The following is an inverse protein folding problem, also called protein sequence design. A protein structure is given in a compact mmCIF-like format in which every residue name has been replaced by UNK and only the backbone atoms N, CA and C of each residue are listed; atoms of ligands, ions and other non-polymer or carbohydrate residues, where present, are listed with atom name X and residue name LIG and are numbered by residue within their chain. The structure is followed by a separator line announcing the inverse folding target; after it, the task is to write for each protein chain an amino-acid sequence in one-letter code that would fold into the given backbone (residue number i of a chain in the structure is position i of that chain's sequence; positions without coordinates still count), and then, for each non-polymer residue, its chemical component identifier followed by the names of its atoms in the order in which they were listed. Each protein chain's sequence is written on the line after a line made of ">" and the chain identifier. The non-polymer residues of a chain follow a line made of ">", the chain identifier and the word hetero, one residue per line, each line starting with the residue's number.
data_IF_850221754969
#
_entry.id   IF_850221754969
#
_cell.length_a   1.000
_cell.length_b   1.000
_cell.length_c   1.000
_cell.angle_alpha   90.00
_cell.angle_beta   90.00
_cell.angle_gamma   90.00
#
_symmetry.space_group_name_H-M   'P 1'
#
loop_
_entity.id
_entity.type
_entity.pdbx_description
1 polymer ?
#
# COMPACT_ATOMS: atom_id res chain seq x y z
N UNK A 1 -30.04 -3.46 -2.73
CA UNK A 1 -28.70 -4.26 -2.38
C UNK A 1 -27.44 -3.30 -2.40
N UNK A 2 -26.79 -2.84 -1.36
CA UNK A 2 -25.61 -2.16 -1.08
C UNK A 2 -24.48 -2.69 -1.91
N UNK A 3 -24.05 -2.44 -2.97
CA UNK A 3 -23.04 -2.79 -3.97
C UNK A 3 -21.83 -2.42 -2.90
N UNK A 4 -20.88 -3.25 -2.49
CA UNK A 4 -19.94 -3.71 -1.61
C UNK A 4 -18.83 -2.82 -2.95
N UNK A 5 -18.20 -1.83 -2.15
CA UNK A 5 -17.28 -1.02 -3.40
C UNK A 5 -16.10 -2.12 -2.64
N UNK A 6 -15.40 -1.90 -4.07
CA UNK A 6 -14.33 -2.44 -4.34
C UNK A 6 -13.10 -1.69 -4.38
N UNK A 7 -12.21 -2.21 -3.51
CA UNK A 7 -10.78 -1.04 -3.54
C UNK A 7 -9.69 -1.59 -4.46
N UNK A 8 -9.36 -1.13 -5.69
CA UNK A 8 -7.99 -1.28 -6.67
C UNK A 8 -7.02 -0.66 -5.92
N UNK A 9 -5.63 -0.59 -6.01
CA UNK A 9 -4.52 -0.12 -5.81
C UNK A 9 -4.03 -0.03 -7.23
N UNK A 10 -3.55 1.32 -7.77
CA UNK A 10 -2.66 1.82 -8.75
C UNK A 10 -1.55 1.57 -8.64
N UNK A 11 -1.02 1.60 -9.63
CA UNK A 11 0.85 2.29 -9.54
C UNK A 11 1.21 1.10 -8.57
N UNK A 12 2.40 2.44 -7.81
CA UNK A 12 3.52 1.00 -6.37
C UNK A 12 2.60 1.79 -5.20
N UNK A 13 1.47 1.71 -5.23
CA UNK A 13 0.88 2.02 -3.60
C UNK A 13 0.33 0.40 -2.94
N UNK A 14 0.85 0.79 -2.04
CA UNK A 14 0.21 -0.67 -1.43
C UNK A 14 -0.51 -0.63 0.08
N UNK A 15 -1.89 -0.97 0.21
CA UNK A 15 -2.58 -1.17 1.01
C UNK A 15 -2.76 -1.60 2.26
N UNK A 16 -2.22 -0.86 3.76
CA UNK A 16 -2.16 -1.60 4.92
C UNK A 16 -3.13 -1.10 5.79
N UNK A 17 -3.31 -2.53 6.48
CA UNK A 17 -4.71 -2.55 7.84
C UNK A 17 -3.34 -2.20 9.11
N UNK A 18 -3.00 -0.93 9.69
CA UNK A 18 -2.05 -0.62 10.42
C UNK A 18 -2.88 -1.08 11.75
N UNK A 19 -1.55 -2.16 12.29
CA UNK A 19 -1.66 -2.48 13.81
C UNK A 19 -2.12 -1.20 14.84
N UNK A 20 -3.01 -1.27 16.07
CA UNK A 20 -3.28 -0.31 17.12
C UNK A 20 -1.80 -0.53 17.75
N UNK A 21 -0.97 0.49 17.74
CA UNK A 21 0.21 0.78 18.82
C UNK A 21 0.28 0.47 20.14
N UNK A 22 0.95 -0.02 20.67
CA UNK A 22 1.28 -0.36 22.72
C UNK A 22 0.57 0.62 23.40
N UNK A 23 -0.95 0.50 24.21
CA UNK A 23 -1.16 1.10 24.95
C UNK A 23 -0.72 1.63 26.46
N UNK A 24 0.44 0.03 26.07
CA UNK A 24 1.28 -0.09 27.53
C UNK A 24 2.71 0.26 27.31
N UNK A 25 3.88 0.52 27.87
CA UNK A 25 5.45 -0.17 28.19
C UNK A 25 5.19 -1.58 28.18
N UNK A 26 6.30 -2.09 28.04
CA UNK A 26 6.79 -3.49 28.51
C UNK A 26 6.24 -3.77 30.19
N UNK A 27 6.31 -2.43 30.91
CA UNK A 27 6.48 -2.83 32.29
C UNK A 27 5.09 -2.04 32.95
N UNK A 28 3.95 -1.80 31.75
CA UNK A 28 2.94 -1.91 32.01
C UNK A 28 2.20 -0.27 32.15
N UNK A 29 3.01 0.43 32.12
CA UNK A 29 2.69 2.18 32.29
C UNK A 29 1.85 2.60 31.06
N UNK A 30 0.96 2.93 31.07
CA UNK A 30 -0.03 3.33 30.14
C UNK A 30 0.80 4.48 28.99
N UNK A 31 0.86 4.52 27.71
CA UNK A 31 1.30 5.86 27.22
C UNK A 31 0.13 6.46 27.01
N UNK A 32 0.90 8.03 27.16
CA UNK A 32 0.39 9.28 26.81
C UNK A 32 -0.19 9.55 25.73
N UNK A 33 -1.11 10.28 24.99
CA UNK A 33 -1.49 10.78 23.84
C UNK A 33 -0.02 10.94 23.00
N UNK A 34 0.56 11.87 23.80
CA UNK A 34 1.56 12.74 22.62
C UNK A 34 2.89 11.60 22.26
N UNK A 35 2.86 10.54 23.33
CA UNK A 35 4.10 9.63 22.87
C UNK A 35 4.18 8.86 21.85
N UNK A 36 2.56 8.33 21.80
CA UNK A 36 2.12 7.72 20.51
C UNK A 36 2.33 8.41 19.20
N UNK A 37 1.57 9.87 19.53
CA UNK A 37 1.94 10.39 17.85
C UNK A 37 3.36 10.88 17.64
N UNK A 38 3.99 10.69 18.02
CA UNK A 38 5.83 10.54 18.20
C UNK A 38 6.14 9.80 17.48
N UNK A 39 6.01 8.73 17.68
CA UNK A 39 6.33 7.24 16.51
C UNK A 39 5.61 7.81 15.37
N UNK A 40 6.94 7.69 14.78
CA UNK A 40 6.96 8.11 12.97
C UNK A 40 6.76 7.26 12.55
N UNK A 41 7.47 5.67 13.09
CA UNK A 41 7.30 4.37 12.44
C UNK A 41 6.21 3.47 12.72
N UNK A 42 5.23 2.96 12.16
CA UNK A 42 4.26 2.27 12.28
C UNK A 42 4.67 0.80 11.32
N UNK A 43 3.73 -0.09 12.19
CA UNK A 43 3.80 -1.34 11.40
C UNK A 43 1.96 -2.18 11.09
N UNK A 44 1.91 -2.69 10.08
CA UNK A 44 0.67 -3.10 10.33
C UNK A 44 0.98 -4.38 8.67
N UNK A 45 -1.05 -4.87 8.60
CA UNK A 45 -0.73 -6.45 7.48
C UNK A 45 -1.05 -5.60 6.30
N UNK A 46 -0.37 -6.18 4.69
CA UNK A 46 -0.93 -5.54 3.68
C UNK A 46 -2.01 -6.54 3.28
N UNK A 47 -3.20 -5.50 3.05
CA UNK A 47 -4.41 -5.87 2.26
C UNK A 47 -4.91 -5.97 1.18
N UNK A 48 -3.70 -5.14 0.13
CA UNK A 48 -3.81 -5.36 -1.12
C UNK A 48 -2.50 -4.07 -1.78
N UNK A 49 -1.70 -4.57 -2.58
CA UNK A 49 -0.77 -4.48 -3.48
C UNK A 49 -1.33 -3.58 -4.90
N UNK A 50 -0.64 -2.60 -5.06
CA UNK A 50 -0.89 -2.55 -6.60
C UNK A 50 0.28 -2.97 -7.47
N UNK A 51 0.07 -2.48 -8.76
CA UNK A 51 0.57 -3.19 -10.06
C UNK A 51 2.06 -3.17 -10.34
N UNK A 52 2.84 -1.81 -9.86
CA UNK A 52 3.99 -1.79 -9.81
C UNK A 52 3.93 -0.72 -10.67
N UNK A 53 5.57 -0.82 -10.90
CA UNK A 53 6.14 0.71 -11.89
C UNK A 53 5.58 -0.13 -12.91
N UNK A 54 4.92 0.95 -14.48
CA UNK A 54 4.80 0.83 -15.40
C UNK A 54 6.49 0.70 -16.23
N UNK A 55 6.99 -0.45 -17.08
CA UNK A 55 7.81 -0.81 -17.28
C UNK A 55 7.67 -0.84 -19.22
N UNK A 56 8.11 0.35 -19.87
CA UNK A 56 8.25 -0.15 -21.59
C UNK A 56 9.69 -0.44 -21.83
N UNK A 57 9.39 -1.43 -22.80
CA UNK A 57 10.35 -2.72 -23.28
C UNK A 57 10.85 -1.96 -24.58
N UNK A 58 11.94 -1.33 -23.89
CA UNK A 58 12.64 -0.73 -25.16
C UNK A 58 13.02 -1.75 -26.59
N UNK A 59 12.98 -2.34 -26.49
CA UNK A 59 13.18 -4.06 -27.19
C UNK A 59 12.24 -3.51 -28.31
N UNK A 60 11.09 -3.06 -28.36
CA UNK A 60 9.66 -3.07 -29.21
C UNK A 60 9.29 -2.48 -29.15
N UNK A 61 10.34 -1.21 -29.33
CA UNK A 61 10.36 0.62 -30.33
C UNK A 61 10.89 0.16 -31.86
N UNK A 62 11.30 -1.21 -32.32
CA UNK A 62 11.88 -0.93 -33.63
C UNK A 62 10.83 -1.08 -34.53
N UNK A 63 9.44 -1.92 -34.91
CA UNK A 63 8.64 -2.64 -35.43
C UNK A 63 7.86 -1.88 -36.05
N UNK A 64 7.63 -1.14 -37.51
CA UNK A 64 6.75 -0.27 -37.78
C UNK A 64 5.09 -0.86 -37.81
N UNK A 65 5.22 -2.18 -38.22
CA UNK A 65 4.42 -2.84 -38.83
C UNK A 65 3.53 -3.44 -37.31
N UNK A 66 4.30 -3.64 -36.04
CA UNK A 66 3.42 -3.78 -34.58
C UNK A 66 3.00 -2.66 -34.16
N UNK A 67 1.40 -2.98 -34.47
CA UNK A 67 0.59 -1.82 -34.08
C UNK A 67 0.55 -2.45 -32.66
N UNK A 68 1.15 -0.85 -31.91
CA UNK A 68 1.14 -0.78 -30.60
C UNK A 68 -0.38 -0.72 -30.10
N UNK A 69 -0.59 -1.92 -29.63
CA UNK A 69 -1.55 -2.11 -28.61
C UNK A 69 -1.58 -1.54 -27.69
N UNK A 70 -3.06 -0.67 -27.36
CA UNK A 70 -3.07 -0.40 -26.19
C UNK A 70 -3.22 -1.26 -24.82
N UNK A 71 -2.96 -2.29 -24.48
CA UNK A 71 -2.48 -3.26 -23.95
C UNK A 71 -1.06 -4.27 -23.14
N UNK A 72 -0.14 -3.26 -24.01
CA UNK A 72 0.86 -4.11 -23.93
C UNK A 72 1.75 -3.10 -22.84
N UNK A 73 1.08 -2.75 -21.80
CA UNK A 73 1.95 -2.16 -20.73
C UNK A 73 2.20 -3.06 -19.79
N UNK A 74 3.91 -3.29 -19.55
CA UNK A 74 4.18 -4.08 -18.71
C UNK A 74 4.58 -3.46 -17.24
N UNK A 75 4.23 -4.12 -16.27
CA UNK A 75 4.71 -3.32 -14.98
C UNK A 75 5.70 -4.74 -13.91
N UNK A 76 6.94 -3.94 -13.40
CA UNK A 76 7.21 -4.40 -12.59
C UNK A 76 6.81 -4.90 -11.60
N UNK A 77 6.23 -6.08 -10.29
CA UNK A 77 5.43 -5.75 -9.38
C UNK A 77 6.29 -5.10 -8.59
N UNK A 78 5.85 -5.17 -7.26
CA UNK A 78 6.47 -5.03 -5.83
C UNK A 78 6.73 -5.56 -5.56
N UNK A 79 7.88 -5.61 -4.47
CA UNK A 79 8.23 -6.98 -3.70
C UNK A 79 7.45 -7.49 -2.59
N UNK A 80 6.03 -6.81 -2.18
CA UNK A 80 5.63 -7.21 -1.39
C UNK A 80 4.34 -7.87 -1.65
N UNK A 81 3.97 -9.09 -0.84
CA UNK A 81 2.42 -9.78 -1.52
C UNK A 81 1.66 -9.56 -0.48
N UNK A 82 0.32 -9.68 -0.37
CA UNK A 82 -0.96 -9.44 0.33
C UNK A 82 -0.89 -10.34 1.16
N UNK A 83 -1.13 -10.20 2.84
CA UNK A 83 -0.79 -10.93 3.70
C UNK A 83 0.57 -10.51 4.57
N UNK A 84 1.39 -10.04 4.12
CA UNK A 84 2.89 -9.07 4.15
C UNK A 84 2.63 -8.80 5.64
N UNK A 85 3.99 -8.06 6.50
CA UNK A 85 3.78 -7.59 7.41
C UNK A 85 4.69 -6.04 6.82
N UNK A 86 4.23 -5.12 6.93
CA UNK A 86 4.85 -4.07 6.42
C UNK A 86 5.39 -2.78 7.55
N UNK A 87 6.69 -1.99 8.04
CA UNK A 87 7.13 -1.41 8.14
C UNK A 87 6.50 0.16 7.20
N UNK A 88 6.04 0.86 7.95
CA UNK A 88 5.92 2.31 7.07
C UNK A 88 5.72 3.95 7.75
N UNK A 89 6.14 4.52 7.11
CA UNK A 89 6.23 6.63 8.24
C UNK A 89 4.56 6.88 8.19
N UNK A 90 4.03 7.00 9.20
CA UNK A 90 2.78 7.83 9.30
C UNK A 90 2.61 9.31 8.65
N UNK A 91 3.73 9.54 8.74
CA UNK A 91 3.95 11.05 8.31
C UNK A 91 3.99 10.89 6.61
N UNK A 92 4.40 9.87 6.06
CA UNK A 92 4.16 9.39 4.62
C UNK A 92 3.35 8.86 3.85
N UNK A 93 2.21 8.56 4.83
CA UNK A 93 1.27 7.32 4.37
C UNK A 93 -0.54 8.43 4.64
N UNK A 94 -0.98 7.86 3.81
CA UNK A 94 -2.56 8.74 3.47
C UNK A 94 -3.56 7.51 4.33
N UNK A 95 -3.86 8.08 5.60
CA UNK A 95 -5.23 7.38 5.92
C UNK A 95 -6.43 7.56 5.52
N UNK A 96 -7.33 6.29 4.76
CA UNK A 96 -8.62 6.36 4.77
C UNK A 96 -9.47 5.55 4.87
N UNK A 97 -10.89 6.43 4.88
CA UNK A 97 -11.90 5.47 5.69
C UNK A 97 -12.30 4.65 4.35
N UNK A 98 -12.69 3.13 4.80
CA UNK A 98 -13.57 2.75 3.95
C UNK A 98 -14.28 1.66 4.68
N UNK A 99 -16.36 1.59 4.44
CA UNK A 99 -16.58 1.25 4.99
C UNK A 99 -17.03 1.40 6.22
N UNK A 100 -16.77 2.48 6.85
CA UNK A 100 -16.46 2.70 8.51
C UNK A 100 -15.26 2.06 9.49
N UNK A 101 -14.30 1.80 8.21
CA UNK A 101 -13.05 1.15 9.35
C UNK A 101 -12.08 2.22 8.43
N UNK A 102 -10.96 2.46 9.87
CA UNK A 102 -10.00 3.79 9.55
C UNK A 102 -8.55 2.83 9.33
#
# INVERSE_FOLDING_TARGET
>A
MAQKKQIIMIGDRVLIDPEAGPDRTQTGLYLPPTVKEKDRVQGGFVVKVGPGYPFQDPAKSEEPWSAKRAGDLRYIPLQIYEGDYALFLRDAAFEIEFESKK
#
